data_IF_017320399380
#
_entry.id   IF_017320399380
#
_cell.length_a   1.000
_cell.length_b   1.000
_cell.length_c   1.000
_cell.angle_alpha   90.00
_cell.angle_beta   90.00
_cell.angle_gamma   90.00
#
_symmetry.space_group_name_H-M   'P 1'
#
loop_
_entity.id
_entity.type
_entity.pdbx_description
1 polymer ?
#
# COMPACT_ATOMS: atom_id res chain seq x y z
N UNK A 1 25.75 23.44 -17.88
CA UNK A 1 24.53 23.66 -17.40
C UNK A 1 24.17 22.97 -16.27
N UNK A 2 23.88 23.92 -15.14
CA UNK A 2 23.92 24.20 -13.88
C UNK A 2 23.57 23.37 -13.49
N UNK A 3 23.16 22.27 -12.35
CA UNK A 3 22.80 20.92 -11.84
C UNK A 3 21.25 21.58 -11.64
N UNK A 4 20.64 22.97 -10.85
CA UNK A 4 19.73 23.50 -11.10
C UNK A 4 18.97 23.39 -11.93
N UNK A 5 19.42 24.06 -12.98
CA UNK A 5 18.65 23.64 -14.24
C UNK A 5 18.15 22.98 -14.92
N UNK A 6 19.28 21.71 -14.71
CA UNK A 6 19.02 20.41 -15.24
C UNK A 6 17.74 19.74 -14.39
N UNK A 7 17.57 20.05 -13.00
CA UNK A 7 16.51 19.08 -11.97
C UNK A 7 15.62 19.90 -12.62
N UNK A 8 15.37 21.42 -12.73
CA UNK A 8 14.17 22.22 -13.56
C UNK A 8 13.44 21.64 -15.04
N UNK A 9 14.69 21.47 -15.78
CA UNK A 9 14.32 20.49 -17.40
C UNK A 9 13.98 19.41 -16.99
N UNK A 10 14.38 18.36 -16.38
CA UNK A 10 13.76 16.97 -16.08
C UNK A 10 12.03 17.20 -15.34
N UNK A 11 12.05 17.85 -14.74
CA UNK A 11 11.04 17.89 -14.08
C UNK A 11 10.02 19.01 -14.83
N UNK A 12 10.17 19.64 -16.12
CA UNK A 12 9.46 20.33 -16.37
C UNK A 12 8.89 19.16 -17.74
N UNK A 13 9.89 18.66 -18.31
CA UNK A 13 9.79 17.45 -19.06
C UNK A 13 9.01 16.38 -19.20
N UNK A 14 9.17 16.31 -17.89
CA UNK A 14 8.33 14.87 -17.23
C UNK A 14 6.93 15.80 -17.21
N UNK A 15 7.02 16.76 -16.65
CA UNK A 15 5.43 17.36 -16.42
C UNK A 15 4.60 17.56 -17.41
N UNK A 16 5.29 18.03 -18.76
CA UNK A 16 4.76 18.06 -20.17
C UNK A 16 4.36 16.87 -20.93
N UNK A 17 5.52 15.54 -20.32
CA UNK A 17 4.66 14.30 -20.89
C UNK A 17 4.19 13.75 -19.90
N UNK A 18 3.43 13.93 -18.68
CA UNK A 18 2.99 13.73 -18.10
C UNK A 18 1.21 13.99 -18.46
N UNK A 19 1.44 15.40 -18.43
CA UNK A 19 -0.12 16.51 -18.85
C UNK A 19 -0.80 15.71 -20.93
N UNK A 20 0.56 15.20 -21.07
CA UNK A 20 0.25 15.15 -22.30
C UNK A 20 -0.45 13.46 -22.86
N UNK A 21 0.19 12.48 -21.76
CA UNK A 21 -0.17 10.86 -21.61
C UNK A 21 -2.19 11.49 -20.88
N UNK A 22 -2.14 12.12 -19.93
CA UNK A 22 -3.55 12.21 -19.27
C UNK A 22 -4.02 12.63 -20.76
N UNK A 23 -3.98 14.08 -21.10
CA UNK A 23 -4.55 14.20 -22.13
C UNK A 23 -5.61 13.29 -23.24
N UNK A 24 -4.05 12.67 -23.56
CA UNK A 24 -4.54 11.57 -24.92
C UNK A 24 -5.34 10.42 -23.81
N UNK A 25 -4.98 9.75 -22.79
CA UNK A 25 -5.81 9.08 -22.29
C UNK A 25 -7.18 9.73 -21.95
N UNK A 26 -7.46 10.85 -21.35
CA UNK A 26 -8.58 11.37 -21.38
C UNK A 26 -9.46 11.45 -22.67
N UNK A 27 -8.96 11.53 -23.99
CA UNK A 27 -9.58 12.12 -25.26
C UNK A 27 -9.76 10.41 -25.89
N UNK A 28 -9.10 9.28 -25.16
CA UNK A 28 -9.08 7.86 -25.64
C UNK A 28 -10.69 7.24 -25.13
N UNK A 29 -10.85 7.61 -23.31
CA UNK A 29 -11.95 7.62 -22.84
C UNK A 29 -12.65 7.93 -23.55
N UNK A 30 -12.87 9.10 -24.00
CA UNK A 30 -14.14 9.67 -24.62
C UNK A 30 -13.98 8.95 -26.47
N UNK A 31 -13.52 9.23 -27.00
CA UNK A 31 -13.50 8.28 -28.32
C UNK A 31 -14.22 6.55 -27.81
N UNK A 32 -13.69 6.45 -26.54
CA UNK A 32 -14.51 4.82 -26.58
C UNK A 32 -15.53 4.93 -25.71
N UNK A 33 -16.27 6.13 -25.53
CA UNK A 33 -17.42 6.37 -25.11
C UNK A 33 -17.79 5.60 -23.82
N UNK A 34 -16.75 5.68 -22.78
CA UNK A 34 -16.71 5.23 -21.30
C UNK A 34 -17.91 5.56 -20.69
N UNK A 35 -18.99 4.38 -20.23
CA UNK A 35 -19.87 4.81 -19.40
C UNK A 35 -19.57 4.92 -17.75
N UNK A 36 -18.66 4.70 -17.18
CA UNK A 36 -18.29 4.82 -15.62
C UNK A 36 -19.39 3.87 -15.11
N UNK A 37 -19.73 2.79 -15.49
CA UNK A 37 -20.86 1.89 -14.67
C UNK A 37 -20.82 2.16 -13.42
N UNK A 38 -19.19 1.64 -12.51
CA UNK A 38 -19.18 1.76 -11.43
C UNK A 38 -19.58 2.82 -10.38
N UNK A 39 -19.32 3.96 -10.81
CA UNK A 39 -19.85 5.34 -10.85
C UNK A 39 -20.82 5.57 -11.11
N UNK A 40 -21.62 4.82 -11.92
CA UNK A 40 -23.18 5.42 -11.69
C UNK A 40 -24.27 4.79 -10.67
N UNK A 41 -23.23 3.34 -10.48
CA UNK A 41 -23.47 2.31 -9.39
C UNK A 41 -23.67 3.10 -8.12
N UNK A 42 -22.36 3.93 -7.88
CA UNK A 42 -22.10 4.52 -6.64
C UNK A 42 -23.45 5.68 -6.71
N UNK A 43 -23.39 6.73 -7.69
CA UNK A 43 -24.32 7.39 -7.73
C UNK A 43 -25.39 7.17 -7.64
N UNK A 44 -26.54 6.12 -7.63
CA UNK A 44 -27.46 5.13 -7.56
C UNK A 44 -27.88 4.78 -6.20
N UNK A 45 -26.24 4.09 -5.20
CA UNK A 45 -26.28 3.91 -3.95
C UNK A 45 -26.66 5.41 -3.41
N UNK A 46 -26.15 6.35 -3.70
CA UNK A 46 -26.40 7.72 -3.13
C UNK A 46 -27.86 8.02 -2.95
N UNK A 47 -28.44 7.91 -4.39
CA UNK A 47 -29.95 8.29 -4.84
C UNK A 47 -30.51 7.29 -3.89
N UNK A 48 -30.08 5.84 -3.90
CA UNK A 48 -31.62 5.33 -2.89
C UNK A 48 -31.21 5.82 -1.43
N UNK A 49 -30.06 6.22 -0.82
CA UNK A 49 -29.66 6.52 0.81
C UNK A 49 -30.90 7.87 0.62
N UNK A 50 -31.06 8.64 -0.11
CA UNK A 50 -31.30 9.85 0.11
C UNK A 50 -32.93 9.75 -0.32
N UNK A 51 -33.45 8.58 -1.00
CA UNK A 51 -34.49 8.66 -1.34
C UNK A 51 -35.10 7.13 -0.21
N UNK A 52 -34.43 6.56 0.63
CA UNK A 52 -35.22 6.25 2.10
C UNK A 52 -35.32 4.62 1.41
N UNK A 53 -34.56 4.27 0.43
CA UNK A 53 -34.71 3.19 -0.21
C UNK A 53 -33.63 1.94 0.52
N UNK A 54 -33.97 0.54 0.05
CA UNK A 54 -33.25 -0.44 0.59
C UNK A 54 -32.16 -0.73 -0.68
N UNK A 55 -30.77 -0.35 0.03
CA UNK A 55 -29.79 -0.25 -0.59
C UNK A 55 -28.83 -1.96 -1.19
N UNK A 56 -29.66 -2.59 -0.81
CA UNK A 56 -29.17 -4.29 -0.73
C UNK A 56 -30.43 -4.95 -1.90
N UNK A 57 -31.08 -4.48 -2.22
CA UNK A 57 -32.66 -4.30 -3.06
C UNK A 57 -32.05 -3.57 -4.81
N UNK A 58 -31.21 -2.70 -4.06
CA UNK A 58 -31.62 -1.83 -5.91
C UNK A 58 -30.65 -2.47 -6.78
N UNK A 59 -31.07 -1.80 -7.61
CA UNK A 59 -29.98 -2.48 -9.16
C UNK A 59 -29.58 -1.89 -10.16
N UNK A 60 -29.02 -1.08 -10.30
CA UNK A 60 -28.45 0.01 -11.04
C UNK A 60 -27.58 -0.03 -12.33
N UNK A 61 -27.82 0.78 -13.33
CA UNK A 61 -27.43 0.41 -14.90
C UNK A 61 -27.86 -0.66 -15.52
N UNK A 62 -28.11 -0.49 -16.82
CA UNK A 62 -28.38 -1.20 -17.82
C UNK A 62 -27.47 -3.05 -17.72
N UNK A 63 -26.59 -3.49 -16.74
CA UNK A 63 -26.33 -4.53 -16.52
C UNK A 63 -26.76 -5.12 -14.81
N UNK A 64 -27.74 -4.27 -14.45
CA UNK A 64 -28.70 -4.96 -13.25
C UNK A 64 -27.25 -4.97 -11.59
N UNK A 65 -26.63 -4.13 -11.65
CA UNK A 65 -25.34 -4.11 -10.89
C UNK A 65 -26.19 -4.09 -9.58
N UNK A 66 -25.87 -4.73 -8.62
CA UNK A 66 -26.11 -4.30 -7.06
C UNK A 66 -25.65 -3.80 -6.31
N UNK A 67 -25.64 -2.98 -4.96
CA UNK A 67 -24.62 -2.90 -4.08
C UNK A 67 -24.24 -3.78 -3.49
N UNK A 68 -22.46 -3.61 -3.07
CA UNK A 68 -21.74 -4.87 -2.81
C UNK A 68 -21.03 -4.51 -1.60
N UNK A 69 -20.99 -3.08 -1.01
CA UNK A 69 -19.85 -2.92 -0.49
C UNK A 69 -20.55 -2.18 1.10
N UNK A 70 -19.98 -2.15 2.06
CA UNK A 70 -20.23 -1.57 3.31
C UNK A 70 -21.50 -0.53 3.35
N UNK A 71 -22.09 -0.06 4.22
CA UNK A 71 -23.39 0.64 3.95
C UNK A 71 -22.98 2.53 4.02
N UNK A 72 -21.48 2.65 4.50
CA UNK A 72 -20.92 3.89 4.97
C UNK A 72 -20.54 3.84 3.34
N UNK A 73 -20.27 3.25 2.67
CA UNK A 73 -19.76 3.75 1.95
C UNK A 73 -20.77 4.79 0.47
N UNK A 74 -22.25 4.27 0.98
CA UNK A 74 -23.44 4.51 0.49
C UNK A 74 -23.19 5.71 0.60
N UNK A 75 -23.12 6.58 1.97
CA UNK A 75 -23.25 7.91 2.68
C UNK A 75 -22.38 8.55 1.66
N UNK A 76 -20.89 8.25 1.68
CA UNK A 76 -20.35 8.92 0.65
C UNK A 76 -20.46 9.14 -0.69
N UNK A 77 -21.29 8.54 -1.03
CA UNK A 77 -21.79 8.78 -2.41
C UNK A 77 -22.94 9.89 -2.37
N UNK A 78 -23.50 9.47 -1.45
CA UNK A 78 -24.78 10.89 -1.46
C UNK A 78 -24.50 12.24 -2.19
N UNK A 79 -23.18 12.71 -2.54
CA UNK A 79 -23.06 14.10 -3.24
C UNK A 79 -22.93 13.71 -4.88
N UNK A 80 -22.59 12.40 -4.93
CA UNK A 80 -22.98 12.50 -6.49
C UNK A 80 -23.82 12.74 -7.04
N UNK A 81 -24.84 12.66 -6.16
CA UNK A 81 -26.32 12.83 -6.77
C UNK A 81 -26.76 14.32 -6.96
N UNK A 82 -26.47 15.44 -6.57
CA UNK A 82 -26.12 16.72 -6.56
C UNK A 82 -25.47 17.42 -8.20
N UNK A 83 -24.80 16.33 -8.30
CA UNK A 83 -23.58 16.47 -9.65
C UNK A 83 -24.15 15.96 -11.09
N UNK A 84 -24.81 17.17 -12.09
CA UNK A 84 -24.78 16.09 -13.59
C UNK A 84 -23.67 15.39 -14.10
N UNK A 85 -24.14 14.12 -14.21
CA UNK A 85 -23.35 13.37 -14.55
C UNK A 85 -22.45 13.54 -15.81
N UNK A 86 -22.13 14.79 -16.46
CA UNK A 86 -21.08 14.91 -17.35
C UNK A 86 -20.17 15.45 -16.08
N UNK A 87 -20.38 16.60 -15.29
CA UNK A 87 -19.77 17.10 -14.19
C UNK A 87 -18.69 15.47 -13.30
N UNK A 88 -19.82 14.91 -12.79
CA UNK A 88 -19.72 13.80 -12.17
C UNK A 88 -18.88 12.73 -13.07
N UNK A 89 -18.54 12.17 -14.38
CA UNK A 89 -17.58 12.04 -14.94
C UNK A 89 -15.99 12.81 -14.84
N UNK A 90 -15.83 13.70 -15.48
CA UNK A 90 -14.90 14.81 -15.27
C UNK A 90 -14.33 14.60 -14.26
N UNK A 91 -14.98 14.92 -13.02
CA UNK A 91 -14.38 14.89 -11.98
C UNK A 91 -13.86 13.95 -11.31
N UNK A 92 -14.50 12.46 -11.49
CA UNK A 92 -14.35 11.54 -11.13
C UNK A 92 -12.69 11.06 -11.95
N UNK A 93 -12.47 11.28 -12.96
CA UNK A 93 -11.54 11.15 -13.94
C UNK A 93 -10.11 11.72 -13.09
N UNK A 94 -10.50 13.10 -13.13
CA UNK A 94 -9.27 14.08 -12.59
C UNK A 94 -9.10 13.89 -11.40
N UNK A 95 -10.17 13.46 -10.16
CA UNK A 95 -9.85 13.07 -9.24
C UNK A 95 -8.67 11.68 -9.35
N UNK A 96 -9.35 10.58 -10.10
CA UNK A 96 -8.36 9.35 -10.08
C UNK A 96 -7.01 9.26 -10.24
N UNK A 97 -7.18 10.55 -11.86
CA UNK A 97 -5.74 11.22 -12.04
C UNK A 97 -4.51 11.65 -11.09
N UNK A 98 -5.16 12.16 -10.10
CA UNK A 98 -4.64 12.58 -8.99
C UNK A 98 -4.49 11.72 -7.88
N UNK A 99 -5.45 10.92 -7.81
CA UNK A 99 -4.65 9.70 -6.99
C UNK A 99 -3.98 8.44 -7.35
N UNK A 100 -3.76 8.72 -8.63
CA UNK A 100 -2.53 7.88 -9.23
C UNK A 100 -1.04 8.49 -8.84
N UNK A 101 -1.20 10.12 -9.73
CA UNK A 101 0.22 10.44 -9.07
C UNK A 101 0.65 10.87 -7.38
N UNK A 102 -0.51 10.62 -6.19
CA UNK A 102 -0.46 10.00 -4.96
C UNK A 102 0.39 8.53 -4.94
N UNK A 103 -0.60 7.87 -5.30
CA UNK A 103 0.03 6.05 -5.21
C UNK A 103 1.27 6.13 -5.83
N UNK A 104 1.98 6.76 -7.11
CA UNK A 104 2.96 6.63 -7.04
C UNK A 104 4.00 6.90 -6.34
N UNK A 105 3.81 8.11 -5.61
CA UNK A 105 4.49 8.99 -4.42
C UNK A 105 4.65 8.39 -3.64
N UNK A 106 3.45 7.34 -2.91
CA UNK A 106 3.95 6.93 -2.12
C UNK A 106 4.60 5.34 -2.06
N UNK A 107 4.30 4.88 -3.42
CA UNK A 107 4.76 4.04 -3.95
C UNK A 107 6.51 4.41 -3.93
N UNK A 108 6.95 5.27 -4.48
CA UNK A 108 8.24 5.72 -4.44
C UNK A 108 8.64 6.39 -2.89
N UNK A 109 7.79 6.17 -1.91
CA UNK A 109 8.12 6.67 -0.45
C UNK A 109 8.90 4.88 -0.20
N UNK A 110 8.00 4.14 -0.45
CA UNK A 110 8.16 2.70 0.17
C UNK A 110 9.37 1.66 -0.61
N UNK A 111 9.27 2.42 -1.73
CA UNK A 111 10.71 1.71 -2.54
C UNK A 111 11.54 2.29 -2.90
N UNK A 112 11.98 3.16 -2.25
CA UNK A 112 12.89 4.26 -2.57
C UNK A 112 12.76 4.80 -3.77
N UNK A 113 13.73 6.00 -4.11
CA UNK A 113 13.67 6.68 -5.78
C UNK A 113 15.50 6.40 -6.14
N UNK A 114 15.40 6.57 -7.43
CA UNK A 114 16.69 6.95 -7.77
C UNK A 114 17.41 8.07 -7.39
N UNK A 115 18.38 7.98 -6.94
CA UNK A 115 18.86 9.85 -6.19
C UNK A 115 18.89 10.61 -7.57
N UNK A 116 19.23 10.01 -8.85
CA UNK A 116 20.08 10.94 -9.22
C UNK A 116 18.62 11.75 -10.42
N UNK A 117 17.81 11.31 -10.40
CA UNK A 117 16.22 12.04 -10.80
C UNK A 117 15.00 12.88 -9.71
N UNK A 118 14.83 14.23 -10.29
CA UNK A 118 13.98 14.72 -9.37
C UNK A 118 12.74 13.97 -8.79
N UNK A 119 12.50 13.90 -7.76
CA UNK A 119 11.04 13.20 -6.96
C UNK A 119 9.67 13.61 -8.20
N UNK A 120 10.19 14.47 -8.25
CA UNK A 120 8.97 15.31 -9.16
C UNK A 120 8.99 14.70 -10.71
N UNK A 121 9.97 14.30 -11.15
CA UNK A 121 9.63 14.03 -12.58
C UNK A 121 9.85 12.59 -12.48
N UNK A 122 10.20 12.08 -11.45
CA UNK A 122 10.13 10.39 -11.34
C UNK A 122 8.42 9.90 -11.12
N UNK A 123 7.99 10.79 -10.20
CA UNK A 123 6.63 10.64 -10.28
C UNK A 123 5.74 10.90 -11.59
N UNK A 124 5.76 12.01 -11.97
CA UNK A 124 5.08 12.42 -13.07
C UNK A 124 5.76 11.05 -14.07
N UNK A 125 6.77 10.91 -14.58
CA UNK A 125 7.05 10.04 -15.94
C UNK A 125 6.77 8.98 -15.10
N UNK A 126 6.46 8.24 -14.30
CA UNK A 126 5.51 6.61 -13.54
C UNK A 126 4.51 6.63 -13.56
N UNK A 127 3.44 8.21 -13.48
CA UNK A 127 2.23 8.08 -13.67
C UNK A 127 1.55 8.64 -14.98
N UNK A 128 2.32 8.90 -15.76
CA UNK A 128 2.58 8.91 -17.40
C UNK A 128 2.06 7.78 -17.73
N UNK A 129 3.05 6.43 -17.56
CA UNK A 129 2.81 5.70 -18.34
C UNK A 129 2.11 4.35 -17.42
N UNK A 130 1.58 4.53 -15.86
CA UNK A 130 1.02 3.62 -15.36
C UNK A 130 -0.82 4.11 -15.04
N UNK A 131 -1.05 5.08 -16.31
CA UNK A 131 -2.50 5.21 -16.58
C UNK A 131 -2.57 4.45 -17.49
N UNK A 132 -1.83 4.22 -18.48
CA UNK A 132 -2.53 2.75 -19.40
C UNK A 132 -2.05 1.15 -19.26
N UNK A 133 -1.37 1.28 -17.32
CA UNK A 133 -2.01 -0.36 -17.52
C UNK A 133 -3.00 -0.84 -16.89
N UNK A 134 -3.37 -1.96 -17.40
CA UNK A 134 -4.75 -2.08 -17.37
C UNK A 134 -5.65 -1.87 -16.46
N UNK A 135 -5.17 -2.48 -14.87
CA UNK A 135 -6.10 -2.32 -13.67
C UNK A 135 -5.92 -0.64 -13.46
N UNK A 136 -5.26 0.04 -14.08
CA UNK A 136 -5.67 1.55 -13.19
C UNK A 136 -6.29 2.06 -14.75
N UNK A 137 -6.39 1.75 -16.02
CA UNK A 137 -7.15 2.30 -17.39
C UNK A 137 -8.50 1.85 -16.93
N UNK A 138 -8.75 0.57 -16.48
CA UNK A 138 -10.26 -0.11 -15.76
C UNK A 138 -10.57 0.50 -15.12
N UNK A 139 -10.11 1.00 -13.99
CA UNK A 139 -10.58 1.83 -12.52
C UNK A 139 -11.02 3.05 -12.98
N UNK A 140 -10.02 3.87 -13.83
CA UNK A 140 -10.73 4.77 -14.46
C UNK A 140 -11.82 5.09 -15.55
N UNK A 141 -12.22 3.54 -16.33
CA UNK A 141 -13.07 3.28 -17.23
C UNK A 141 -14.47 3.03 -16.70
N UNK A 142 -13.93 2.40 -15.72
CA UNK A 142 -15.44 2.49 -14.40
C UNK A 142 -15.92 3.14 -13.49
N UNK A 143 -15.14 4.35 -13.23
CA UNK A 143 -15.07 5.27 -12.25
C UNK A 143 -14.78 4.90 -10.87
N UNK A 144 -13.98 3.80 -10.77
CA UNK A 144 -13.30 3.25 -9.61
C UNK A 144 -13.12 3.64 -8.47
N UNK A 145 -13.18 3.25 -7.10
CA UNK A 145 -12.12 4.36 -6.01
C UNK A 145 -10.91 3.18 -5.63
N UNK A 146 -10.73 2.64 -6.18
CA UNK A 146 -9.70 1.55 -5.65
C UNK A 146 -8.56 2.14 -5.44
N UNK A 147 -7.75 3.30 -6.76
CA UNK A 147 -6.79 4.25 -6.13
C UNK A 147 -6.86 4.64 -4.75
N UNK A 148 -7.91 5.36 -4.25
CA UNK A 148 -8.07 6.24 -3.07
C UNK A 148 -7.85 5.21 -2.16
N UNK A 149 -8.23 3.97 -1.97
CA UNK A 149 -8.38 2.81 -1.10
C UNK A 149 -6.90 2.61 -0.78
N UNK A 150 -5.87 2.54 -1.89
CA UNK A 150 -4.71 1.96 -1.79
C UNK A 150 -3.83 3.40 -1.36
N UNK A 151 -3.74 4.53 -1.99
CA UNK A 151 -3.49 5.72 -1.41
C UNK A 151 -3.63 5.83 0.11
N UNK A 152 -4.81 5.55 0.91
CA UNK A 152 -5.61 5.75 2.07
C UNK A 152 -4.40 4.70 3.02
N UNK A 153 -4.18 3.27 2.80
CA UNK A 153 -3.22 2.42 2.86
C UNK A 153 -2.06 2.92 2.79
N UNK A 154 -1.17 3.34 1.92
CA UNK A 154 0.25 3.61 1.73
C UNK A 154 0.08 4.93 2.26
N UNK A 155 -0.58 5.76 2.53
CA UNK A 155 -0.56 6.84 3.35
C UNK A 155 -0.29 6.44 4.73
N UNK A 156 -0.66 5.92 5.84
CA UNK A 156 -0.72 5.24 7.21
C UNK A 156 0.86 4.55 6.87
N UNK A 157 0.62 3.87 6.24
CA UNK A 157 2.40 2.93 5.83
C UNK A 157 3.63 4.42 6.20
N UNK A 158 3.49 5.17 4.98
CA UNK A 158 4.48 5.94 5.27
C UNK A 158 4.75 6.81 6.10
N UNK A 159 3.40 7.41 7.27
CA UNK A 159 3.72 8.24 8.52
C UNK A 159 4.66 7.56 9.04
N UNK A 160 5.41 8.38 10.04
CA UNK A 160 6.60 8.59 11.39
C UNK A 160 5.53 7.67 12.07
N UNK A 161 6.59 6.73 12.72
CA UNK A 161 5.65 5.87 14.05
C UNK A 161 5.46 6.54 15.10
N UNK A 162 5.66 7.91 15.64
CA UNK A 162 4.87 8.76 16.49
C UNK A 162 3.77 9.57 15.90
N UNK A 163 3.43 9.38 14.69
CA UNK A 163 1.90 9.45 14.14
C UNK A 163 0.59 9.42 14.79
N UNK A 164 -0.21 10.12 15.56
CA UNK A 164 -1.05 9.63 15.90
C UNK A 164 -2.51 9.02 15.53
N UNK A 165 -2.85 9.78 13.78
CA UNK A 165 -3.32 9.14 13.26
C UNK A 165 -3.29 8.52 12.38
N UNK A 166 -1.87 7.66 12.24
CA UNK A 166 -1.53 6.44 11.23
C UNK A 166 -2.25 5.09 12.06
N UNK A 167 -3.15 4.68 10.96
CA UNK A 167 -4.24 4.13 10.52
C UNK A 167 -5.68 4.40 10.26
N UNK A 168 -5.94 5.66 10.54
CA UNK A 168 -7.04 6.01 10.39
C UNK A 168 -6.98 6.04 8.77
N UNK A 169 -6.55 5.98 8.00
CA UNK A 169 -6.39 5.65 6.18
C UNK A 169 -7.36 4.39 5.99
N UNK A 170 -6.49 3.42 6.50
CA UNK A 170 -6.81 1.93 6.29
C UNK A 170 -8.08 1.79 6.94
N UNK A 171 -8.34 1.89 8.15
CA UNK A 171 -9.59 1.67 8.66
C UNK A 171 -11.05 2.68 8.13
N UNK A 172 -11.07 3.79 7.33
CA UNK A 172 -11.66 4.14 6.38
C UNK A 172 -11.84 3.11 5.37
N UNK A 173 -10.54 3.00 4.62
CA UNK A 173 -10.67 2.49 3.51
C UNK A 173 -11.43 1.04 3.27
N UNK A 174 -10.84 0.36 4.71
CA UNK A 174 -11.84 -1.20 4.87
C UNK A 174 -13.62 -0.85 5.51
N UNK A 175 -13.50 0.48 5.56
CA UNK A 175 -15.39 1.15 6.11
C UNK A 175 -15.87 1.42 4.27
N UNK A 176 -15.05 1.84 3.84
CA UNK A 176 -15.28 1.79 2.03
C UNK A 176 -15.49 0.43 1.51
N UNK A 177 -14.64 -0.59 1.50
CA UNK A 177 -14.55 -1.78 1.03
C UNK A 177 -13.78 -2.58 1.92
N UNK A 178 -14.57 -4.41 2.22
CA UNK A 178 -13.60 -4.61 3.30
C UNK A 178 -12.30 -5.39 2.68
N UNK A 179 -11.88 -5.18 1.69
CA UNK A 179 -10.62 -5.79 1.57
C UNK A 179 -9.45 -5.28 1.97
N UNK A 180 -9.12 -3.74 2.40
CA UNK A 180 -8.25 -3.55 2.97
C UNK A 180 -7.66 -3.83 4.27
N UNK A 181 -8.83 -4.38 5.20
CA UNK A 181 -8.84 -4.98 6.45
C UNK A 181 -7.84 -6.12 6.87
N UNK A 182 -7.03 -6.51 5.88
CA UNK A 182 -6.21 -7.16 5.92
C UNK A 182 -4.76 -6.57 6.20
N UNK A 183 -4.85 -5.47 6.17
CA UNK A 183 -3.84 -4.58 6.66
C UNK A 183 -3.50 -3.88 8.38
N UNK A 184 -5.14 -4.11 8.80
CA UNK A 184 -5.39 -3.95 9.96
C UNK A 184 -4.56 -5.10 10.35
N UNK A 185 -4.34 -6.45 9.69
CA UNK A 185 -4.60 -7.58 10.48
C UNK A 185 -2.79 -8.20 10.50
N UNK A 186 -2.20 -6.99 9.40
CA UNK A 186 -0.90 -7.44 9.24
C UNK A 186 -0.31 -6.31 10.46
N UNK A 187 -0.51 -5.37 10.41
CA UNK A 187 -0.45 -4.34 11.31
C UNK A 187 -0.83 -4.70 12.70
N UNK A 188 -1.09 -5.57 13.42
CA UNK A 188 -1.61 -5.88 14.52
C UNK A 188 -1.11 -7.25 14.52
N UNK A 189 -0.72 -8.35 13.74
CA UNK A 189 0.32 -9.57 13.95
C UNK A 189 1.55 -8.63 14.21
N UNK A 190 2.20 -7.93 12.97
CA UNK A 190 3.85 -7.74 13.55
C UNK A 190 3.74 -7.27 14.54
N UNK A 191 2.83 -6.37 14.69
CA UNK A 191 3.11 -5.53 16.39
C UNK A 191 3.10 -6.11 17.42
N UNK A 192 2.20 -7.17 17.85
CA UNK A 192 2.35 -8.82 18.63
C UNK A 192 3.71 -9.16 18.83
N UNK A 193 3.47 -9.86 17.29
CA UNK A 193 4.80 -9.97 17.22
C UNK A 193 6.73 -9.63 17.30
N UNK A 194 6.35 -8.56 17.43
CA UNK A 194 7.54 -7.54 17.89
C UNK A 194 7.62 -7.28 19.02
N UNK A 195 6.34 -7.27 19.58
CA UNK A 195 6.18 -6.51 21.31
C UNK A 195 6.71 -8.27 21.97
N UNK A 196 6.20 -9.41 21.50
CA UNK A 196 6.92 -10.76 21.99
C UNK A 196 8.26 -11.05 21.82
N UNK A 197 9.03 -10.44 20.78
CA UNK A 197 10.33 -11.29 20.90
C UNK A 197 11.20 -9.69 21.26
N UNK A 198 10.69 -8.81 21.92
CA UNK A 198 11.57 -7.59 21.97
C UNK A 198 11.81 -7.55 23.69
N UNK A 199 13.24 -8.10 23.47
CA UNK A 199 14.57 -7.63 24.14
C UNK A 199 14.84 -6.48 24.26
N UNK A 200 14.42 -5.77 23.50
CA UNK A 200 15.40 -4.22 23.04
C UNK A 200 14.24 -3.35 23.38
N UNK A 201 14.59 -2.04 23.88
CA UNK A 201 13.73 -1.20 24.03
C UNK A 201 13.31 -0.33 22.59
N UNK A 202 13.99 -0.44 21.87
CA UNK A 202 14.15 0.01 20.25
C UNK A 202 13.33 -0.90 19.41
N UNK A 203 12.84 -1.92 19.48
CA UNK A 203 11.75 -3.01 18.66
C UNK A 203 10.31 -3.00 19.74
N UNK A 204 10.99 -2.48 21.17
CA UNK A 204 9.10 -2.71 21.81
C UNK A 204 8.94 -1.30 21.40
N UNK A 205 9.05 -0.24 21.59
CA UNK A 205 8.85 1.21 20.59
C UNK A 205 8.35 1.11 19.40
N UNK A 206 9.13 0.21 18.46
CA UNK A 206 8.31 -0.23 16.70
C UNK A 206 7.21 -1.03 17.13
N UNK A 207 7.41 -2.11 17.38
CA UNK A 207 6.27 -2.86 18.10
C UNK A 207 4.49 -2.20 18.37
N UNK A 208 4.75 -1.31 19.59
CA UNK A 208 4.25 -0.54 20.14
C UNK A 208 3.60 0.17 18.78
N UNK A 209 3.84 0.99 18.03
CA UNK A 209 3.94 1.94 17.00
C UNK A 209 2.82 1.27 16.15
N UNK A 210 2.78 -0.08 15.90
CA UNK A 210 2.38 -0.99 14.79
C UNK A 210 1.37 -1.50 15.22
N UNK A 211 1.12 -1.52 16.48
CA UNK A 211 -0.02 -1.66 17.45
C UNK A 211 -0.90 -0.86 17.81
N UNK A 212 -0.98 0.44 17.86
CA UNK A 212 -1.00 1.38 17.83
C UNK A 212 -1.77 2.03 16.28
N UNK A 213 -1.48 1.90 15.59
CA UNK A 213 -1.63 2.03 14.29
C UNK A 213 -2.72 0.87 13.69
N UNK A 214 -2.87 -0.68 14.08
CA UNK A 214 -3.90 -0.97 13.90
C UNK A 214 -5.06 -0.84 15.17
N UNK A 215 -4.97 -0.50 15.83
CA UNK A 215 -6.05 -0.25 17.22
C UNK A 215 -6.70 1.39 16.64
N UNK A 216 -5.98 1.97 15.90
CA UNK A 216 -6.21 3.00 15.39
C UNK A 216 -7.32 2.85 13.86
N UNK A 217 -6.78 1.78 12.96
CA UNK A 217 -7.22 1.64 12.08
C UNK A 217 -8.61 0.51 12.54
N UNK A 218 -8.53 -0.30 13.20
CA UNK A 218 -10.26 -0.92 13.88
C UNK A 218 -10.76 -0.14 14.81
N UNK A 219 -10.43 1.25 15.09
CA UNK A 219 -11.41 2.29 15.92
C UNK A 219 -11.94 3.04 14.98
N UNK A 220 -11.16 3.54 13.65
CA UNK A 220 -11.60 3.94 12.25
C UNK A 220 -12.69 3.04 11.62
N UNK A 221 -12.58 2.28 11.47
CA UNK A 221 -13.18 0.95 11.15
C UNK A 221 -14.88 1.05 11.71
N UNK A 222 -14.49 0.27 13.29
CA UNK A 222 -15.65 0.58 13.66
C UNK A 222 -16.55 1.71 13.88
N UNK A 223 -15.80 3.41 14.11
CA UNK A 223 -16.24 4.22 13.80
C UNK A 223 -17.47 4.58 12.51
N UNK A 224 -16.77 3.70 11.35
CA UNK A 224 -17.69 4.10 10.14
C UNK A 224 -18.81 2.66 10.10
N UNK A 225 -18.74 2.00 10.66
CA UNK A 225 -19.71 0.92 11.05
C UNK A 225 -20.80 1.58 12.04
N UNK A 226 -20.16 2.57 12.99
CA UNK A 226 -21.53 3.18 13.41
C UNK A 226 -22.13 3.89 13.27
N UNK A 227 -21.19 4.91 12.14
CA UNK A 227 -22.15 5.95 11.48
C UNK A 227 -22.85 5.12 10.56
N UNK A 228 -22.66 4.62 9.91
CA UNK A 228 -23.51 3.27 9.00
C UNK A 228 -24.97 2.77 9.65
N UNK A 229 -24.50 2.50 10.73
CA UNK A 229 -25.62 1.78 11.92
C UNK A 229 -26.15 2.72 12.32
N UNK A 230 -26.37 3.77 12.86
CA UNK A 230 -27.09 5.04 13.01
C UNK A 230 -27.30 5.83 12.36
N UNK A 231 -26.94 6.04 10.63
CA UNK A 231 -27.68 6.25 9.39
C UNK A 231 -28.25 5.90 9.10
N UNK A 232 -28.50 4.08 8.83
CA UNK A 232 -28.75 3.44 7.93
C UNK A 232 -28.92 2.03 8.65
N UNK A 233 -29.56 2.16 9.68
CA UNK A 233 -30.03 0.95 10.72
C UNK A 233 -30.46 -0.61 10.15
N UNK A 234 -31.28 -0.51 9.40
CA UNK A 234 -31.82 -1.58 8.64
C UNK A 234 -30.81 -2.21 7.54
N UNK A 235 -30.05 -1.00 6.73
CA UNK A 235 -29.50 -1.96 5.67
C UNK A 235 -27.61 -2.61 6.82
N UNK A 236 -27.28 -1.69 7.84
CA UNK A 236 -26.64 -2.09 8.52
C UNK A 236 -26.46 -3.62 8.73
N UNK A 237 -27.66 -3.96 9.48
CA UNK A 237 -28.10 -5.48 9.99
C UNK A 237 -27.88 -6.21 8.82
N UNK A 238 -28.58 -5.94 7.66
CA UNK A 238 -28.72 -6.65 6.45
C UNK A 238 -27.42 -6.87 5.96
N UNK A 239 -26.38 -6.25 5.58
CA UNK A 239 -25.16 -6.37 5.85
C UNK A 239 -24.33 -7.00 6.42
N UNK A 240 -24.16 -6.57 7.53
CA UNK A 240 -23.12 -7.75 8.89
C UNK A 240 -24.05 -9.07 8.88
N UNK A 241 -25.34 -9.25 8.71
CA UNK A 241 -26.04 -10.74 9.02
C UNK A 241 -26.09 -11.51 7.56
N UNK A 242 -26.21 -11.47 6.80
CA UNK A 242 -26.52 -12.12 4.96
C UNK A 242 -25.91 -11.52 4.31
N UNK A 243 -25.77 -9.85 3.59
CA UNK A 243 -25.10 -9.84 2.29
C UNK A 243 -23.65 -10.38 2.21
N UNK A 244 -22.82 -9.56 3.45
CA UNK A 244 -21.61 -9.94 3.49
C UNK A 244 -21.22 -11.35 3.62
N UNK A 245 -21.54 -12.04 3.97
CA UNK A 245 -21.74 -14.00 3.67
C UNK A 245 -21.76 -14.15 2.68
N UNK A 246 -22.57 -13.77 1.37
CA UNK A 246 -23.03 -14.07 0.26
C UNK A 246 -21.92 -13.84 -1.07
N UNK A 247 -21.31 -15.20 -1.12
CA UNK A 247 -20.14 -14.96 -2.08
C UNK A 247 -20.60 -14.85 -3.67
N UNK A 248 -21.43 -14.86 -3.63
CA UNK A 248 -22.21 -14.67 -5.06
C UNK A 248 -22.64 -13.28 -5.16
N UNK A 249 -22.64 -12.22 -4.18
CA UNK A 249 -23.38 -10.62 -4.13
C UNK A 249 -22.91 -10.06 -5.51
N UNK A 250 -21.38 -10.56 -5.72
CA UNK A 250 -20.45 -9.62 -6.75
C UNK A 250 -20.35 -10.07 -8.09
N UNK A 251 -21.09 -11.22 -8.20
CA UNK A 251 -21.31 -11.51 -9.96
C UNK A 251 -20.27 -12.79 -9.85
N UNK A 252 -20.39 -13.25 -10.94
CA UNK A 252 -19.78 -14.66 -11.43
C UNK A 252 -18.72 -15.06 -11.22
N UNK A 253 -18.40 -15.53 -10.57
CA UNK A 253 -16.91 -16.23 -9.97
C UNK A 253 -15.94 -16.49 -10.95
N UNK A 254 -16.53 -16.71 -11.86
CA UNK A 254 -15.64 -17.40 -13.05
C UNK A 254 -15.47 -16.79 -13.98
N UNK A 255 -15.72 -15.05 -14.06
CA UNK A 255 -15.65 -14.17 -15.36
C UNK A 255 -13.79 -13.78 -15.23
N UNK A 256 -13.33 -14.03 -16.52
CA UNK A 256 -12.22 -13.50 -16.66
C UNK A 256 -11.61 -12.49 -15.97
N UNK A 257 -12.37 -11.37 -15.68
CA UNK A 257 -12.21 -10.17 -15.00
C UNK A 257 -12.10 -10.45 -13.68
N UNK A 258 -12.40 -12.06 -13.37
CA UNK A 258 -12.16 -12.21 -11.73
C UNK A 258 -10.64 -12.86 -11.57
N UNK A 259 -9.70 -12.07 -11.13
CA UNK A 259 -8.26 -12.39 -10.94
C UNK A 259 -8.11 -12.93 -9.04
N UNK A 260 -9.26 -13.28 -8.79
CA UNK A 260 -9.03 -14.43 -7.44
C UNK A 260 -8.70 -15.38 -7.85
N UNK A 261 -8.73 -16.07 -6.72
CA UNK A 261 -8.44 -17.82 -6.66
C UNK A 261 -9.53 -18.45 -6.72
N UNK A 262 -10.88 -17.47 -6.22
CA UNK A 262 -12.10 -18.16 -6.72
C UNK A 262 -12.41 -18.40 -8.19
N UNK A 263 -12.17 -17.02 -8.78
CA UNK A 263 -12.17 -16.83 -10.24
C UNK A 263 -11.07 -18.24 -10.91
N UNK A 264 -10.01 -18.38 -10.59
CA UNK A 264 -9.10 -19.59 -10.97
C UNK A 264 -9.64 -20.84 -10.74
N UNK A 265 -10.17 -21.13 -9.44
CA UNK A 265 -10.35 -21.99 -8.99
C UNK A 265 -11.78 -22.74 -9.97
N UNK A 266 -12.74 -21.69 -10.18
CA UNK A 266 -14.15 -21.98 -10.78
C UNK A 266 -13.74 -22.56 -12.28
N UNK A 267 -12.73 -21.53 -12.94
CA UNK A 267 -12.47 -21.79 -14.62
C UNK A 267 -11.48 -23.10 -14.61
N UNK A 268 -10.79 -23.79 -13.14
CA UNK A 268 -9.69 -25.29 -13.35
C UNK A 268 -11.19 -25.68 -13.22
N UNK A 269 -11.68 -25.26 -12.77
CA UNK A 269 -12.96 -27.09 -12.44
C UNK A 269 -14.02 -26.71 -13.46
N UNK A 270 -14.14 -25.76 -14.22
CA UNK A 270 -15.34 -25.73 -14.93
C UNK A 270 -16.27 -25.34 -14.73
N UNK A 271 -16.95 -25.34 -13.16
CA UNK A 271 -17.65 -24.61 -12.39
C UNK A 271 -17.78 -23.39 -12.13
N UNK A 272 -19.01 -22.86 -11.60
CA UNK A 272 -19.58 -21.41 -11.49
C UNK A 272 -18.80 -21.56 -9.99
N UNK A 273 -19.80 -22.09 -8.94
CA UNK A 273 -18.81 -22.07 -7.24
C UNK A 273 -17.97 -23.21 -7.18
N UNK A 274 -16.98 -23.16 -6.96
CA UNK A 274 -15.32 -24.27 -6.41
C UNK A 274 -15.81 -24.38 -4.67
N UNK A 275 -16.73 -24.04 -4.35
CA UNK A 275 -16.83 -24.56 -2.77
C UNK A 275 -15.44 -24.70 -2.13
N UNK A 276 -15.29 -25.69 -1.47
CA UNK A 276 -14.36 -26.18 -0.13
C UNK A 276 -12.74 -26.15 -1.04
N UNK A 277 -12.56 -25.88 -2.15
CA UNK A 277 -11.63 -25.79 -2.83
C UNK A 277 -10.45 -24.42 -2.67
N UNK A 278 -11.56 -23.65 -3.51
CA UNK A 278 -11.50 -22.20 -3.25
C UNK A 278 -10.97 -22.38 -1.95
N UNK A 279 -12.29 -22.39 -0.91
CA UNK A 279 -11.74 -21.99 0.58
C UNK A 279 -10.46 -22.34 1.05
N UNK A 280 -10.26 -23.68 0.83
CA UNK A 280 -8.83 -23.88 1.06
C UNK A 280 -7.55 -23.56 0.49
N UNK A 281 -7.35 -22.95 -0.44
CA UNK A 281 -6.62 -22.13 -1.06
C UNK A 281 -6.42 -20.78 -0.47
N UNK A 282 -8.01 -20.40 -0.58
CA UNK A 282 -7.71 -19.07 0.04
C UNK A 282 -7.19 -18.79 1.61
N UNK A 283 -7.48 -19.92 2.91
CA UNK A 283 -6.79 -19.97 3.64
C UNK A 283 -5.52 -20.17 3.55
N UNK A 284 -4.76 -20.98 2.90
CA UNK A 284 -3.15 -21.51 2.57
C UNK A 284 -2.88 -20.27 2.27
N UNK A 285 -3.23 -19.34 1.15
CA UNK A 285 -2.66 -18.15 0.71
C UNK A 285 -2.95 -17.26 1.32
N UNK A 286 -3.99 -17.41 2.14
CA UNK A 286 -3.87 -16.25 3.24
C UNK A 286 -3.02 -16.08 4.25
N UNK A 287 -2.62 -17.18 4.97
CA UNK A 287 -1.98 -17.57 5.86
C UNK A 287 -0.23 -17.26 5.47
N UNK A 288 0.04 -17.96 4.29
CA UNK A 288 1.15 -18.08 4.13
C UNK A 288 1.57 -16.10 3.27
N UNK A 289 0.86 -15.40 2.51
CA UNK A 289 1.14 -14.35 2.03
C UNK A 289 1.26 -13.03 3.31
N UNK A 290 0.04 -13.63 4.42
CA UNK A 290 0.14 -12.72 5.80
C UNK A 290 1.43 -12.95 6.79
N UNK A 291 2.00 -14.10 6.36
CA UNK A 291 3.02 -14.19 6.68
C UNK A 291 4.37 -13.55 6.24
N UNK A 292 4.27 -13.59 4.81
CA UNK A 292 5.72 -13.36 4.16
C UNK A 292 5.41 -11.95 4.30
N UNK A 293 4.31 -11.04 4.53
CA UNK A 293 3.94 -9.38 4.37
C UNK A 293 4.71 -9.40 5.89
N UNK A 294 4.61 -10.14 7.22
CA UNK A 294 4.87 -9.50 8.53
C UNK A 294 6.42 -9.72 8.21
N UNK A 295 6.93 -11.29 7.77
CA UNK A 295 8.04 -11.25 7.57
C UNK A 295 9.18 -10.14 7.03
N UNK A 296 8.40 -9.83 5.73
CA UNK A 296 9.59 -8.62 5.43
C UNK A 296 8.95 -7.44 6.08
N UNK A 297 7.80 -7.03 7.00
CA UNK A 297 7.71 -5.66 7.67
C UNK A 297 8.63 -5.75 9.11
N UNK A 298 9.07 -7.06 9.39
CA UNK A 298 9.92 -6.98 10.81
C UNK A 298 11.25 -7.94 10.49
N UNK A 299 11.91 -7.78 8.72
CA UNK A 299 12.59 -7.68 8.47
C UNK A 299 13.70 -6.16 8.90
N UNK A 300 12.84 -5.27 9.00
CA UNK A 300 13.37 -3.73 8.91
C UNK A 300 14.55 -3.27 8.46
N UNK A 301 15.75 -2.84 9.02
CA UNK A 301 16.34 -2.61 8.03
C UNK A 301 17.09 -3.81 7.85
N UNK A 302 17.13 -4.94 7.83
CA UNK A 302 17.53 -6.23 7.07
C UNK A 302 17.45 -6.06 5.58
N UNK A 303 16.37 -5.84 5.54
CA UNK A 303 15.24 -5.88 4.03
C UNK A 303 15.11 -4.58 3.60
N UNK A 304 16.18 -3.76 2.72
CA UNK A 304 15.68 -2.56 2.08
C UNK A 304 14.26 -2.37 1.67
N UNK A 305 13.56 -1.47 1.53
CA UNK A 305 12.21 -1.77 0.83
C UNK A 305 10.91 -2.41 2.43
N UNK A 306 11.68 -3.01 3.16
CA UNK A 306 10.87 -3.94 3.72
C UNK A 306 8.94 -3.31 4.29
N UNK A 307 9.08 -1.93 4.21
CA UNK A 307 7.59 -1.80 4.06
C UNK A 307 6.89 -1.65 3.13
N UNK A 308 7.50 -1.46 1.48
CA UNK A 308 7.02 -2.04 0.26
C UNK A 308 6.90 -3.10 0.42
N UNK A 309 7.81 -3.87 0.68
CA UNK A 309 7.63 -5.85 0.31
C UNK A 309 6.48 -6.26 1.33
N UNK A 310 6.32 -5.66 2.48
CA UNK A 310 5.13 -5.79 3.58
C UNK A 310 4.17 -5.34 3.06
N UNK A 311 3.72 -4.35 1.97
CA UNK A 311 2.54 -3.54 1.96
C UNK A 311 2.13 -4.35 0.55
N UNK A 312 3.14 -4.83 -0.81
CA UNK A 312 2.55 -5.36 -1.69
C UNK A 312 2.41 -6.23 -1.90
N UNK A 313 3.07 -7.38 -0.56
CA UNK A 313 2.79 -9.13 -0.52
C UNK A 313 1.29 -9.25 0.54
N UNK A 314 0.79 -7.46 1.09
CA UNK A 314 0.05 -7.90 2.17
C UNK A 314 -1.89 -7.40 0.52
N UNK A 315 -1.29 -6.38 -0.08
CA UNK A 315 -2.46 -6.41 -0.94
C UNK A 315 -2.64 -7.35 -1.85
N UNK A 316 -1.91 -7.88 -2.47
CA UNK A 316 -1.83 -9.47 -3.81
C UNK A 316 -2.37 -9.74 -2.24
N UNK A 317 -1.95 -10.44 -1.33
CA UNK A 317 -2.68 -11.74 -0.29
C UNK A 317 -4.38 -11.54 -0.31
N UNK A 318 -4.84 -10.37 -0.09
CA UNK A 318 -5.84 -9.99 0.11
C UNK A 318 -6.92 -9.81 -1.55
N UNK A 319 -6.02 -9.75 -2.44
CA UNK A 319 -6.60 -9.84 -4.22
C UNK A 319 -6.66 -11.02 -4.19
N UNK A 320 -6.14 -11.99 -3.83
CA UNK A 320 -6.09 -13.47 -4.15
C UNK A 320 -7.05 -14.33 -3.10
N UNK A 321 -7.23 -13.65 -1.93
CA UNK A 321 -8.45 -14.44 -1.06
C UNK A 321 -9.41 -13.91 -1.35
N UNK A 322 -9.71 -12.60 -1.59
CA UNK A 322 -11.53 -12.26 -1.68
C UNK A 322 -12.31 -13.39 -3.17
N UNK A 323 -12.98 -13.08 -2.31
CA UNK A 323 -14.64 -13.78 -3.32
C UNK A 323 -14.76 -13.43 -4.84
N UNK A 324 -14.32 -11.78 -4.93
CA UNK A 324 -14.02 -11.55 -6.26
C UNK A 324 -12.94 -10.64 -6.01
N UNK A 325 -11.87 -10.56 -7.06
CA UNK A 325 -11.11 -9.31 -7.54
C UNK A 325 -10.75 -9.16 -8.58
N UNK A 326 -12.21 -8.58 -9.05
CA UNK A 326 -11.89 -7.59 -10.78
C UNK A 326 -10.33 -7.25 -10.84
N UNK A 327 -10.00 -7.28 -12.33
CA UNK A 327 -8.75 -6.82 -12.58
C UNK A 327 -8.26 -4.95 -12.41
N UNK A 328 -9.65 -4.48 -12.25
CA UNK A 328 -9.68 -3.30 -11.84
C UNK A 328 -8.92 -3.01 -10.37
N UNK A 329 -9.67 -3.72 -9.26
CA UNK A 329 -8.52 -3.91 -8.08
C UNK A 329 -7.51 -4.38 -8.09
N UNK A 330 -6.52 -4.52 -9.26
CA UNK A 330 -5.39 -5.31 -8.71
C UNK A 330 -4.29 -3.60 -9.20
N UNK A 331 -5.09 -2.24 -8.74
CA UNK A 331 -4.51 -1.05 -8.83
C UNK A 331 -2.70 -1.01 -8.48
N UNK A 332 -3.09 -2.10 -7.23
CA UNK A 332 -1.77 -2.42 -6.97
C UNK A 332 -0.30 -2.56 -7.57
N UNK A 333 -0.81 -3.18 -8.56
CA UNK A 333 0.45 -3.62 -9.59
C UNK A 333 1.39 -2.39 -9.77
N UNK A 334 1.08 -1.10 -9.70
CA UNK A 334 1.52 -0.04 -9.14
C UNK A 334 2.54 0.33 -8.42
N UNK A 335 2.22 -0.03 -7.67
CA UNK A 335 3.92 -0.30 -5.94
C UNK A 335 4.83 -1.58 -6.15
N UNK A 336 4.18 -2.40 -6.64
CA UNK A 336 4.96 -3.78 -7.05
C UNK A 336 5.70 -3.45 -7.93
N UNK A 337 5.33 -3.12 -9.35
CA UNK A 337 6.05 -2.75 -10.08
C UNK A 337 7.63 -1.73 -10.15
N UNK A 338 7.10 -0.91 -9.25
CA UNK A 338 7.78 0.28 -8.80
C UNK A 338 8.89 -0.23 -7.58
N UNK A 339 8.35 -1.10 -6.89
CA UNK A 339 9.33 -1.84 -6.47
C UNK A 339 10.14 -3.19 -6.86
N UNK A 340 9.98 -3.60 -7.94
CA UNK A 340 10.88 -4.36 -8.30
C UNK A 340 11.35 -3.63 -9.04
N UNK A 341 11.45 -2.44 -9.78
CA UNK A 341 12.36 -1.63 -10.58
C UNK A 341 13.40 -1.01 -9.58
N UNK A 342 12.87 -0.40 -8.53
CA UNK A 342 13.67 0.18 -7.56
C UNK A 342 15.01 -0.84 -6.53
N UNK A 343 14.61 -2.29 -6.93
CA UNK A 343 15.41 -3.19 -6.36
C UNK A 343 16.50 -3.56 -8.08
N UNK A 344 15.72 -3.69 -9.20
CA UNK A 344 16.54 -3.86 -10.06
C UNK A 344 17.27 -2.69 -10.33
N UNK A 345 17.32 -1.37 -10.00
CA UNK A 345 18.19 -0.55 -9.77
C UNK A 345 19.22 -0.16 -9.00
N UNK A 346 19.03 -1.04 -7.18
CA UNK A 346 19.74 -1.40 -6.91
C UNK A 346 20.59 -2.38 -6.40
N UNK A 347 20.06 -3.28 -7.22
CA UNK A 347 21.00 -4.72 -7.19
C UNK A 347 21.76 -5.15 -8.07
N UNK A 348 21.44 -4.01 -9.66
CA UNK A 348 21.92 -4.04 -10.75
C UNK A 348 22.33 -5.76 -10.82
N UNK A 349 21.09 -6.13 -10.78
CA UNK A 349 21.02 -8.04 -11.07
C UNK A 349 19.88 -7.60 -12.13
N UNK A 350 20.32 -8.26 -13.46
CA UNK A 350 19.56 -8.52 -14.67
C UNK A 350 17.94 -8.97 -14.82
N UNK A 351 18.00 -10.04 -13.52
CA UNK A 351 17.25 -10.97 -13.49
C UNK A 351 15.58 -10.17 -12.92
N UNK A 352 15.73 -9.00 -11.82
CA UNK A 352 15.20 -8.09 -11.28
C UNK A 352 14.65 -7.01 -12.28
N UNK A 353 15.27 -6.82 -13.92
CA UNK A 353 14.99 -5.85 -15.07
C UNK A 353 14.31 -6.66 -15.41
N UNK A 354 14.30 -7.74 -15.44
CA UNK A 354 13.34 -8.85 -16.70
C UNK A 354 12.05 -9.39 -15.82
N UNK A 355 12.21 -9.44 -14.92
CA UNK A 355 10.99 -9.30 -13.51
C UNK A 355 10.45 -8.06 -13.60
N UNK A 356 10.96 -6.71 -13.38
CA UNK A 356 9.92 -5.84 -13.80
C UNK A 356 9.21 -5.55 -15.38
N UNK A 357 10.02 -5.96 -16.25
CA UNK A 357 9.84 -5.90 -17.69
C UNK A 357 8.81 -7.07 -18.24
N UNK A 358 8.65 -8.11 -17.29
CA UNK A 358 7.80 -9.29 -18.10
C UNK A 358 6.34 -8.55 -16.80
N UNK A 359 6.29 -7.88 -15.73
CA UNK A 359 5.43 -7.48 -15.13
C UNK A 359 4.60 -6.30 -15.78
N UNK A 360 5.76 -5.54 -16.19
CA UNK A 360 4.87 -3.79 -17.05
C UNK A 360 4.05 -4.67 -18.71
N UNK A 361 4.81 -5.63 -18.79
CA UNK A 361 4.19 -6.55 -19.78
C UNK A 361 2.83 -7.14 -19.65
N UNK A 362 2.82 -7.91 -18.86
CA UNK A 362 1.64 -8.22 -18.35
C UNK A 362 0.50 -7.46 -18.23
N UNK A 363 0.86 -6.39 -17.19
CA UNK A 363 -0.34 -5.58 -16.91
C UNK A 363 -0.44 -4.29 -17.61
N UNK A 364 0.51 -4.53 -18.99
CA UNK A 364 -0.01 -3.10 -19.81
C UNK A 364 -0.49 -3.83 -21.40
N UNK A 365 -0.12 -5.31 -20.97
CA UNK A 365 -0.50 -5.99 -22.72
C UNK A 365 -2.05 -6.52 -22.64
N UNK A 366 -3.18 -6.00 -21.44
CA UNK A 366 -4.88 -6.38 -22.02
C UNK A 366 -4.57 -8.05 -21.78
N UNK A 367 -3.45 -8.97 -22.04
CA UNK A 367 -3.79 -9.64 -22.71
C UNK A 367 -4.97 -10.96 -22.10
N UNK A 368 -5.22 -10.60 -20.21
CA UNK A 368 -6.20 -11.05 -20.08
C UNK A 368 -7.52 -11.27 -20.70
N UNK A 369 -7.84 -10.19 -21.56
CA UNK A 369 -8.84 -9.85 -22.50
C UNK A 369 -9.02 -10.87 -23.80
N UNK A 370 -7.98 -11.34 -24.37
CA UNK A 370 -7.80 -12.23 -25.16
C UNK A 370 -8.45 -13.44 -25.31
N UNK A 371 -8.58 -14.02 -24.13
CA UNK A 371 -9.40 -14.79 -24.24
C UNK A 371 -10.51 -15.18 -24.43
N UNK A 372 -11.39 -16.21 -24.40
CA UNK A 372 -13.34 -16.10 -24.63
C UNK A 372 -13.92 -15.70 -23.21
N UNK A 373 -14.37 -14.39 -23.39
CA UNK A 373 -15.33 -14.15 -22.12
C UNK A 373 -16.51 -13.58 -22.27
N UNK A 374 -17.22 -13.32 -21.07
CA UNK A 374 -19.13 -12.36 -21.77
C UNK A 374 -20.23 -13.27 -21.69
N UNK A 375 -21.33 -12.95 -21.65
CA UNK A 375 -22.91 -13.36 -21.32
C UNK A 375 -23.26 -14.38 -21.43
N UNK A 376 -21.95 -15.61 -22.54
CA UNK A 376 -22.05 -17.28 -22.64
C UNK A 376 -21.05 -17.97 -21.38
N UNK A 377 -21.22 -17.58 -20.33
CA UNK A 377 -19.89 -18.13 -19.51
C UNK A 377 -18.67 -19.06 -19.75
N UNK A 378 -18.33 -18.29 -21.14
CA UNK A 378 -17.01 -18.70 -22.18
C UNK A 378 -16.11 -19.20 -21.23
N UNK A 379 -15.50 -18.64 -20.18
CA UNK A 379 -14.56 -18.85 -19.19
C UNK A 379 -14.99 -20.18 -18.52
N UNK A 380 -16.01 -20.59 -18.39
CA UNK A 380 -16.25 -22.55 -17.59
C UNK A 380 -16.06 -23.10 -18.85
N UNK A 381 -15.47 -22.92 -20.03
CA UNK A 381 -15.10 -23.70 -21.23
C UNK A 381 -13.60 -23.29 -21.65
N UNK A 382 -12.54 -22.35 -21.04
CA UNK A 382 -11.53 -22.32 -21.53
C UNK A 382 -10.45 -23.22 -21.38
N UNK A 383 -10.07 -23.42 -22.53
CA UNK A 383 -8.39 -24.69 -22.33
C UNK A 383 -7.53 -23.90 -21.74
N UNK A 384 -6.49 -25.28 -21.32
CA UNK A 384 -5.48 -25.19 -20.24
C UNK A 384 -4.48 -23.63 -20.51
N UNK A 385 -4.00 -23.11 -22.05
CA UNK A 385 -3.88 -22.07 -22.50
C UNK A 385 -4.37 -20.77 -22.12
N UNK A 386 -5.44 -20.63 -22.30
CA UNK A 386 -6.61 -19.58 -22.14
C UNK A 386 -6.58 -19.20 -20.57
N UNK A 387 -6.75 -20.42 -20.06
CA UNK A 387 -6.73 -20.21 -18.34
C UNK A 387 -5.31 -19.80 -17.85
N UNK A 388 -4.12 -20.03 -17.98
CA UNK A 388 -3.01 -19.54 -18.00
C UNK A 388 -2.93 -17.63 -18.35
N UNK A 389 -3.85 -17.68 -19.59
CA UNK A 389 -3.77 -16.38 -19.77
C UNK A 389 -4.57 -15.74 -18.50
N UNK A 390 -5.82 -15.93 -18.46
CA UNK A 390 -6.63 -15.45 -17.58
C UNK A 390 -6.44 -15.27 -16.31
N UNK A 391 -5.21 -16.12 -15.77
CA UNK A 391 -4.72 -16.23 -14.71
C UNK A 391 -3.02 -15.55 -14.25
N UNK A 392 -3.21 -14.65 -15.22
CA UNK A 392 -1.85 -13.68 -15.09
C UNK A 392 -1.27 -12.97 -13.87
N UNK A 393 -2.43 -12.24 -13.57
CA UNK A 393 -2.38 -11.40 -12.09
C UNK A 393 -2.43 -12.47 -10.95
N UNK A 394 -2.73 -13.59 -10.88
CA UNK A 394 -2.79 -14.05 -9.74
C UNK A 394 -1.73 -15.16 -9.44
N UNK A 395 -0.58 -15.07 -10.91
CA UNK A 395 0.24 -15.76 -11.11
C UNK A 395 1.42 -15.12 -11.08
N UNK A 396 1.25 -13.90 -11.42
CA UNK A 396 2.54 -13.01 -11.00
C UNK A 396 2.44 -12.88 -9.56
N UNK A 397 1.58 -12.41 -9.03
CA UNK A 397 1.12 -12.39 -7.31
C UNK A 397 1.62 -13.53 -6.63
N UNK A 398 1.58 -14.94 -7.03
CA UNK A 398 2.00 -16.11 -6.47
C UNK A 398 3.60 -15.85 -6.70
N UNK A 399 4.18 -15.46 -7.80
CA UNK A 399 6.35 -15.46 -8.13
C UNK A 399 6.18 -14.35 -7.27
N UNK A 400 5.33 -13.27 -7.18
CA UNK A 400 6.09 -11.63 -6.19
C UNK A 400 5.94 -12.29 -4.51
N UNK A 401 4.97 -13.21 -4.21
CA UNK A 401 4.93 -13.46 -2.36
C UNK A 401 6.39 -14.50 -2.80
N UNK A 402 6.29 -15.47 -3.49
CA UNK A 402 7.43 -16.18 -3.17
C UNK A 402 8.96 -15.51 -3.09
N UNK A 403 8.95 -14.74 -3.94
CA UNK A 403 10.39 -13.85 -4.08
C UNK A 403 10.45 -13.13 -2.95
N UNK A 404 9.16 -12.21 -2.55
CA UNK A 404 9.01 -11.88 -1.42
C UNK A 404 9.58 -12.39 0.00
N UNK A 405 8.71 -13.86 -0.20
CA UNK A 405 9.10 -14.42 1.11
C UNK A 405 10.64 -14.87 1.00
N UNK A 406 11.30 -15.43 -0.15
CA UNK A 406 12.88 -15.45 0.16
C UNK A 406 13.46 -14.33 0.19
N UNK A 407 13.44 -13.15 0.03
CA UNK A 407 14.14 -12.06 0.49
C UNK A 407 14.14 -11.72 1.94
N UNK A 408 12.72 -11.63 2.36
CA UNK A 408 12.36 -11.11 3.56
C UNK A 408 12.97 -12.60 4.62
N UNK A 409 12.94 -13.72 4.60
CA UNK A 409 13.49 -14.82 5.13
C UNK A 409 15.16 -14.70 5.23
N UNK A 410 15.53 -14.82 3.59
CA UNK A 410 17.10 -14.25 3.82
C UNK A 410 17.12 -12.94 4.86
N UNK A 411 16.64 -11.90 5.09
CA UNK A 411 17.21 -11.09 5.62
C UNK A 411 16.79 -11.19 6.67
N UNK A 412 15.86 -12.13 7.41
CA UNK A 412 16.05 -12.33 8.67
C UNK A 412 16.85 -13.14 9.50
N UNK A 413 17.42 -14.01 8.56
CA UNK A 413 18.79 -15.01 8.84
C UNK A 413 20.14 -14.12 8.61
N UNK A 414 19.93 -13.29 8.07
CA UNK A 414 21.48 -12.28 7.86
C UNK A 414 21.45 -11.41 9.37
N UNK A 415 22.99 -11.51 9.67
CA UNK A 415 23.37 -10.88 10.88
C UNK A 415 23.52 -9.50 10.72
N UNK A 416 23.06 -8.87 11.56
CA UNK A 416 23.13 -7.24 11.36
C UNK A 416 25.10 -6.72 11.25
N UNK A 417 25.05 -6.55 9.92
CA UNK A 417 26.85 -6.11 10.09
C UNK A 417 26.43 -4.54 10.42
N UNK A 418 27.14 -4.05 11.50
CA UNK A 418 27.04 -3.19 11.76
C UNK A 418 27.61 -2.30 11.02
N UNK A 419 27.25 -1.37 10.16
CA UNK A 419 27.40 -0.17 9.58
C UNK A 419 28.57 1.25 10.36
N UNK A 420 29.36 0.98 9.79
CA UNK A 420 30.01 2.26 10.44
C UNK A 420 30.02 3.46 9.79
N UNK A 421 29.07 4.46 10.45
CA UNK A 421 28.87 5.73 9.94
C UNK A 421 29.89 6.09 9.51
N UNK A 422 29.60 6.80 8.10
CA UNK A 422 30.31 7.36 7.11
C UNK A 422 29.21 8.28 7.01
N UNK A 423 29.27 10.09 7.46
CA UNK A 423 28.73 11.14 6.72
C UNK A 423 27.87 11.27 5.98
N UNK A 424 26.55 12.01 6.25
CA UNK A 424 25.42 12.75 5.07
C UNK A 424 24.71 12.39 5.25
N UNK A 425 23.53 13.61 5.14
CA UNK A 425 22.11 13.51 6.25
C UNK A 425 21.29 12.77 5.05
N UNK A 426 20.67 12.15 5.45
CA UNK A 426 19.22 11.75 5.73
C UNK A 426 18.95 10.67 6.10
N UNK A 427 18.46 10.96 8.04
CA UNK A 427 18.37 10.20 8.67
C UNK A 427 16.66 9.74 8.52
N UNK A 428 16.48 8.34 8.38
CA UNK A 428 15.79 7.71 8.47
C UNK A 428 15.71 7.08 10.15
N UNK A 429 15.92 7.54 11.35
CA UNK A 429 16.12 7.47 12.44
C UNK A 429 17.14 6.29 12.70
N UNK A 430 18.26 6.85 13.79
CA UNK A 430 18.79 6.30 14.38
C UNK A 430 18.29 6.55 16.35
N UNK A 431 18.22 5.88 16.96
CA UNK A 431 18.08 5.91 18.31
C UNK A 431 17.89 7.26 19.42
N UNK A 432 17.83 6.87 20.78
CA UNK A 432 17.57 8.33 21.33
C UNK A 432 18.58 8.92 22.37
N UNK A 433 19.74 9.28 21.79
CA UNK A 433 20.74 10.04 22.43
C UNK A 433 20.14 11.09 23.72
N UNK A 434 20.62 10.63 25.13
CA UNK A 434 20.10 11.51 26.27
C UNK A 434 20.76 13.29 25.92
N UNK A 435 20.17 14.08 26.39
CA UNK A 435 20.47 15.69 26.34
C UNK A 435 21.38 16.01 26.98
N UNK A 436 22.18 16.66 26.85
CA UNK A 436 23.14 17.63 27.39
C UNK A 436 21.89 18.81 28.50
N UNK A 437 22.17 18.53 29.52
CA UNK A 437 22.21 19.68 31.07
C UNK A 437 23.34 20.54 31.25
N UNK A 438 23.64 21.50 31.26
CA UNK A 438 23.77 22.23 31.94
C UNK A 438 25.28 22.52 32.24
N UNK A 439 25.98 23.37 31.67
CA UNK A 439 27.36 24.13 32.08
C UNK A 439 26.95 25.18 31.85
N UNK A 440 27.59 26.41 33.19
CA UNK A 440 27.25 27.70 33.27
C UNK A 440 27.89 28.39 32.13
N UNK A 441 27.83 29.98 31.91
CA UNK A 441 28.51 30.93 31.61
C UNK A 441 29.24 31.65 32.48
N UNK A 442 30.45 32.24 32.38
CA UNK A 442 31.59 33.24 32.16
C UNK A 442 31.86 33.26 31.37
N UNK A 443 32.14 34.55 31.05
CA UNK A 443 32.89 35.43 30.56
C UNK A 443 34.30 35.83 30.40
N UNK A 444 34.53 36.35 29.01
CA UNK A 444 35.26 37.03 28.54
C UNK A 444 35.81 38.07 28.57
N UNK A 445 37.37 38.27 29.47
CA UNK A 445 37.82 39.67 29.06
C UNK A 445 39.35 39.55 28.52
N UNK A 446 39.25 40.14 27.91
CA UNK A 446 40.94 40.68 27.08
C UNK A 446 41.66 41.22 28.14
N UNK A 447 43.35 40.84 27.95
CA UNK A 447 44.26 42.04 28.64
C UNK A 447 45.88 41.07 28.87
N UNK A 448 46.79 41.78 28.58
CA UNK A 448 47.79 41.15 28.14
C UNK A 448 49.16 40.56 29.03
N UNK A 449 49.82 39.72 28.44
CA UNK A 449 51.13 39.47 28.87
C UNK A 449 52.10 40.38 30.44
N UNK A 450 52.59 39.68 31.11
CA UNK A 450 53.97 39.93 31.08
C UNK A 450 54.79 38.47 32.00
N UNK A 451 55.79 38.26 31.93
CA UNK A 451 56.60 37.06 32.47
C UNK A 451 57.40 37.84 33.33
N UNK A 452 58.61 36.99 34.27
CA UNK A 452 59.17 36.05 33.99
C UNK A 452 59.62 35.45 35.71
N UNK A 453 60.06 34.30 35.40
CA UNK A 453 60.87 33.52 36.65
C UNK A 453 60.33 33.26 37.87
N UNK A 454 60.69 31.88 38.45
CA UNK A 454 61.99 31.85 38.74
C UNK A 454 61.83 30.36 39.70
N UNK A 455 62.91 29.72 39.12
CA UNK A 455 63.59 28.69 40.28
C UNK A 455 62.70 27.59 41.30
N UNK A 456 62.38 26.37 40.87
CA UNK A 456 63.27 25.54 41.79
C UNK A 456 63.46 25.27 42.91
N UNK A 457 63.75 23.75 43.32
CA UNK A 457 63.64 23.43 45.30
C UNK A 457 62.29 22.40 45.45
N UNK A 458 62.94 21.04 45.18
CA UNK A 458 62.89 19.99 46.37
C UNK A 458 63.75 20.16 47.70
N UNK A 459 63.58 19.71 48.57
CA UNK A 459 62.82 18.27 49.22
C UNK A 459 62.18 17.95 50.41
N UNK A 460 62.01 16.54 50.77
CA UNK A 460 62.38 16.04 52.26
C UNK A 460 61.28 16.29 52.96
N UNK A 461 60.61 15.17 53.67
CA UNK A 461 60.11 15.07 55.44
C UNK A 461 59.12 14.18 55.72
N UNK A 462 60.12 12.78 56.17
CA UNK A 462 59.52 12.13 57.18
C UNK A 462 57.50 11.35 57.51
N UNK A 463 58.21 10.30 57.00
CA UNK A 463 57.38 9.37 58.01
C UNK A 463 57.35 9.56 59.35
N UNK A 464 56.87 8.99 60.85
CA UNK A 464 56.38 7.63 60.64
C UNK A 464 55.66 7.08 61.79
N UNK A 465 55.10 5.61 62.01
CA UNK A 465 54.77 5.06 62.87
C UNK A 465 52.96 4.34 62.63
N UNK A 466 52.82 3.02 62.29
CA UNK A 466 52.37 2.18 62.94
C UNK A 466 50.83 1.93 63.63
N UNK A 467 50.52 0.61 63.85
CA UNK A 467 50.33 -0.37 63.64
C UNK A 467 48.82 -0.94 63.65
N UNK A 468 48.74 -2.29 63.04
CA UNK A 468 48.09 -3.55 63.57
C UNK A 468 46.86 -4.05 63.92
N UNK A 469 46.05 -4.18 63.59
CA UNK A 469 44.90 -5.41 64.43
C UNK A 469 44.04 -6.17 63.76
N UNK A 470 43.84 -7.39 63.36
CA UNK A 470 43.01 -8.22 63.47
C UNK A 470 41.99 -8.22 64.21
N UNK A 471 40.65 -8.51 63.41
CA UNK A 471 39.53 -9.51 64.19
C UNK A 471 39.11 -10.19 62.73
#
# INVERSE_FOLDING_TARGET
MNAVRRRVAWTAGAAGGCAASFAGFWAAQRGAHVSMIDLMVYRAEGATVRGGGDLYAMRATYARLPTTYPPFAALLFVPLTWLRVGTMRTAATAGNLLLLVALVTLSLRTAGRPRRVPRAAAVLAVAAVAVWCEPVWTTLRYGQVNLLLAVLVLWDLTRPAAHRWAGAGTGLAAGIKLTPALFAVLLAVAGLLALRRAARPEVRAWGAAYRRRALVAAGTFAGTVAVAALALPYDSRRFWTGVVLAPDRVGLGEDTANQSLRGVVARLQHIGDPGALWLTAAVLAGAAGLAVAVAALLAGDRLPYGAGWAAVSCALTALLVSPVSWSHHWVWAVPMLVLLGSEALRRRDPRWAVGTAAGCALFCSFALWDVPHGPGRHELRQSAPQMLLSAGYPLAAVAFLTVAGTVAVRALYTTPTRSVSTADGVRLLPGPGVGPGDEPAVGHTAGPAIGPGTESVRPAGANPRHPAGSS
#
